data_IF_864144549679
#
_entry.id   IF_864144549679
#
_cell.length_a   1.000
_cell.length_b   1.000
_cell.length_c   1.000
_cell.angle_alpha   90.00
_cell.angle_beta   90.00
_cell.angle_gamma   90.00
#
_symmetry.space_group_name_H-M   'P 1'
#
loop_
_entity.id
_entity.type
_entity.pdbx_description
1 polymer ?
#
# COMPACT_ATOMS: atom_id res chain seq x y z
N UNK A 1 16.50 -8.50 -13.44
CA UNK A 1 15.89 -8.63 -11.89
C UNK A 1 15.97 -10.38 -11.63
N UNK A 2 15.21 -11.05 -12.08
CA UNK A 2 15.96 -12.97 -11.63
C UNK A 2 17.27 -13.07 -11.33
N UNK A 3 18.19 -12.66 -12.60
CA UNK A 3 19.79 -12.71 -12.62
C UNK A 3 20.09 -12.04 -10.99
N UNK A 4 19.75 -10.77 -11.04
CA UNK A 4 20.32 -9.90 -9.44
C UNK A 4 19.95 -10.68 -8.43
N UNK A 5 18.46 -10.96 -8.71
CA UNK A 5 18.46 -11.68 -7.03
C UNK A 5 19.62 -13.63 -7.00
N UNK A 6 19.22 -13.73 -8.14
CA UNK A 6 20.36 -14.86 -7.80
C UNK A 6 21.75 -14.84 -7.72
N UNK A 7 22.37 -14.00 -8.08
CA UNK A 7 23.84 -13.47 -7.54
C UNK A 7 23.83 -12.72 -6.59
N UNK A 8 22.83 -12.39 -5.49
CA UNK A 8 23.21 -12.29 -4.13
C UNK A 8 23.60 -13.48 -3.14
N UNK A 9 24.88 -12.44 -3.06
CA UNK A 9 26.04 -13.57 -1.56
C UNK A 9 25.19 -13.54 -0.28
N UNK A 10 25.25 -14.63 -0.06
CA UNK A 10 24.80 -15.19 1.09
C UNK A 10 25.83 -14.62 2.42
N UNK A 11 25.36 -14.00 3.28
CA UNK A 11 26.47 -13.10 4.51
C UNK A 11 26.50 -13.56 5.36
N UNK A 12 26.60 -14.69 5.66
CA UNK A 12 26.70 -15.52 6.67
C UNK A 12 26.89 -14.49 8.39
N UNK A 13 25.71 -13.62 8.45
CA UNK A 13 25.81 -12.65 9.64
C UNK A 13 24.80 -12.99 10.33
N UNK A 14 25.15 -12.27 11.67
CA UNK A 14 23.66 -12.49 12.30
C UNK A 14 22.46 -11.52 12.44
N UNK A 15 21.25 -11.76 12.66
CA UNK A 15 19.87 -11.60 12.25
C UNK A 15 19.37 -10.32 12.94
N UNK A 16 19.95 -8.90 12.04
CA UNK A 16 19.90 -7.43 12.48
C UNK A 16 18.56 -6.94 11.95
N UNK A 17 17.53 -7.41 12.01
CA UNK A 17 15.93 -7.22 11.60
C UNK A 17 15.47 -5.15 12.00
N UNK A 18 15.70 -4.99 13.30
CA UNK A 18 15.07 -3.61 13.45
C UNK A 18 16.44 -2.70 12.16
N UNK A 19 17.57 -2.89 12.36
CA UNK A 19 18.52 -2.38 11.41
C UNK A 19 18.35 -2.12 10.32
N UNK A 20 17.51 -3.55 9.08
CA UNK A 20 17.10 -3.65 8.46
C UNK A 20 15.62 -3.04 7.82
N UNK A 21 14.91 -2.78 8.74
CA UNK A 21 13.75 -2.06 8.66
C UNK A 21 13.93 -0.80 8.27
N UNK A 22 15.17 -0.17 9.47
CA UNK A 22 15.87 1.24 9.58
C UNK A 22 16.31 1.22 8.03
N UNK A 23 16.96 0.72 7.19
CA UNK A 23 17.27 0.73 6.19
C UNK A 23 16.27 1.05 5.08
N UNK A 24 15.59 -0.11 5.34
CA UNK A 24 14.64 0.17 3.90
C UNK A 24 13.81 1.56 4.12
N UNK A 25 13.35 2.31 5.63
CA UNK A 25 12.92 3.43 5.36
C UNK A 25 13.74 4.72 4.96
N UNK A 26 14.93 4.35 5.32
CA UNK A 26 15.93 5.69 5.37
C UNK A 26 16.89 5.91 4.36
N UNK A 27 16.44 4.09 3.16
CA UNK A 27 17.60 4.40 2.24
C UNK A 27 16.56 3.64 0.31
N UNK A 28 16.22 2.36 0.64
CA UNK A 28 15.65 1.95 -0.13
C UNK A 28 14.13 2.47 -0.74
N UNK A 29 13.49 3.31 -0.12
CA UNK A 29 12.32 4.09 -0.40
C UNK A 29 12.38 5.52 -0.83
N UNK A 30 13.55 5.57 -0.80
CA UNK A 30 13.98 7.26 -1.04
C UNK A 30 13.86 7.32 -2.95
N UNK A 31 13.39 8.52 -3.20
CA UNK A 31 13.12 9.07 -4.67
C UNK A 31 14.42 8.75 -5.40
N UNK A 32 15.68 8.86 -4.49
CA UNK A 32 17.15 8.65 -4.88
C UNK A 32 17.37 7.18 -5.38
N UNK A 33 16.87 6.29 -4.92
CA UNK A 33 16.89 4.95 -4.97
C UNK A 33 15.83 4.62 -5.81
N UNK A 34 14.63 4.56 -6.50
CA UNK A 34 13.96 4.22 -7.34
C UNK A 34 12.45 4.83 -6.80
N UNK A 35 12.13 4.96 -5.56
CA UNK A 35 10.77 5.36 -5.14
C UNK A 35 9.75 6.22 -5.35
N UNK A 36 8.40 5.85 -5.90
CA UNK A 36 7.85 6.56 -7.01
C UNK A 36 6.90 7.47 -5.75
N UNK A 37 7.00 8.76 -6.06
CA UNK A 37 5.66 9.75 -5.39
C UNK A 37 4.43 8.72 -5.52
N UNK A 38 3.66 9.13 -4.32
CA UNK A 38 2.12 8.51 -4.54
C UNK A 38 1.88 6.77 -4.82
N UNK A 39 3.06 6.28 -4.74
CA UNK A 39 2.73 4.56 -4.75
C UNK A 39 2.84 4.15 -3.50
N UNK A 40 1.57 3.08 -3.30
CA UNK A 40 1.83 2.01 -2.05
C UNK A 40 3.53 1.36 -1.86
N UNK A 41 3.78 1.75 -1.06
CA UNK A 41 5.31 1.39 -0.40
C UNK A 41 4.68 -0.28 0.21
N UNK A 42 5.50 -1.36 0.02
CA UNK A 42 5.27 -2.77 0.41
C UNK A 42 6.55 -3.21 1.00
N UNK A 43 6.65 -3.38 1.84
CA UNK A 43 7.85 -3.91 2.75
C UNK A 43 7.47 -5.85 3.01
N UNK A 44 8.44 -6.54 2.77
CA UNK A 44 8.19 -8.16 2.72
C UNK A 44 9.60 -8.25 3.87
N UNK A 45 9.54 -8.58 4.97
CA UNK A 45 10.70 -9.54 5.74
C UNK A 45 10.59 -10.71 5.58
N UNK A 46 11.70 -11.18 4.92
CA UNK A 46 11.70 -12.78 5.39
C UNK A 46 12.52 -13.08 6.41
N UNK A 47 12.46 -14.09 7.82
CA UNK A 47 13.36 -14.18 8.82
C UNK A 47 13.25 -15.45 9.22
N UNK A 48 14.61 -16.30 9.77
CA UNK A 48 13.93 -17.76 10.07
C UNK A 48 14.81 -17.65 11.52
N UNK A 49 14.75 -16.87 12.04
CA UNK A 49 14.83 -16.82 13.74
C UNK A 49 14.99 -15.62 14.39
N UNK A 50 15.49 -15.05 15.85
CA UNK A 50 15.21 -14.07 16.53
C UNK A 50 16.17 -13.02 15.93
N UNK A 51 15.63 -12.08 16.06
CA UNK A 51 16.57 -10.69 16.09
C UNK A 51 17.49 -10.55 17.24
N UNK A 52 18.51 -9.70 16.70
CA UNK A 52 19.38 -9.49 17.28
C UNK A 52 19.71 -7.93 18.31
N UNK A 53 18.65 -7.86 17.62
CA UNK A 53 18.60 -5.89 18.32
C UNK A 53 16.72 -5.63 18.42
N UNK A 54 16.54 -4.43 18.77
CA UNK A 54 14.94 -4.16 18.98
C UNK A 54 14.26 -3.58 17.67
N UNK A 55 13.39 -4.11 17.46
CA UNK A 55 12.37 -4.30 16.29
C UNK A 55 11.19 -3.30 16.04
N UNK A 56 10.43 -3.36 17.67
CA UNK A 56 9.17 -2.37 17.71
C UNK A 56 9.19 -0.85 17.25
N UNK A 57 10.42 -0.22 17.46
CA UNK A 57 10.21 1.48 16.69
C UNK A 57 10.35 1.07 15.43
N UNK A 58 11.73 0.73 15.13
CA UNK A 58 11.65 0.57 13.12
C UNK A 58 10.54 -0.14 12.57
N UNK A 59 9.61 -0.90 12.91
CA UNK A 59 8.92 -1.24 12.43
C UNK A 59 7.45 -0.65 12.39
N UNK A 60 7.27 0.22 13.57
CA UNK A 60 5.70 1.37 14.11
C UNK A 60 6.58 2.31 13.44
N UNK A 61 7.99 2.95 12.92
CA UNK A 61 7.80 3.82 12.09
C UNK A 61 7.54 3.77 10.65
N UNK A 62 8.01 2.56 10.15
CA UNK A 62 7.69 1.74 8.63
C UNK A 62 6.20 1.69 8.49
N UNK A 63 4.96 1.28 9.86
CA UNK A 63 3.55 1.09 9.34
C UNK A 63 3.27 3.23 9.59
N UNK A 64 3.80 3.45 10.44
CA UNK A 64 3.42 5.23 10.77
C UNK A 64 3.43 5.76 9.23
N UNK A 65 4.46 5.44 8.44
CA UNK A 65 4.87 6.20 6.85
C UNK A 65 4.18 5.34 5.98
N UNK A 66 3.57 4.96 6.35
CA UNK A 66 2.11 4.58 5.05
C UNK A 66 2.92 2.97 4.34
N UNK A 67 3.87 2.11 5.20
CA UNK A 67 4.23 0.88 4.26
C UNK A 67 3.02 -0.13 4.67
N UNK A 68 2.62 -1.14 3.89
CA UNK A 68 2.20 -2.16 4.25
C UNK A 68 3.27 -3.58 4.23
N UNK A 69 3.35 -3.89 5.56
CA UNK A 69 4.38 -4.73 5.88
C UNK A 69 3.98 -6.15 5.95
N UNK A 70 4.50 -6.93 5.04
CA UNK A 70 4.61 -8.37 5.26
C UNK A 70 5.83 -8.55 6.03
N UNK A 71 5.41 -10.17 7.06
CA UNK A 71 6.53 -11.16 7.43
C UNK A 71 6.10 -12.37 7.06
N UNK A 72 7.48 -13.13 7.04
CA UNK A 72 7.75 -14.06 6.65
C UNK A 72 8.32 -15.04 7.57
N UNK A 73 7.86 -15.58 8.61
CA UNK A 73 9.14 -16.54 9.20
C UNK A 73 9.25 -17.98 8.87
N UNK A 74 10.53 -18.35 9.13
CA UNK A 74 10.52 -20.28 8.50
C UNK A 74 11.28 -20.68 9.77
N UNK A 75 11.00 -21.86 9.99
CA UNK A 75 11.75 -22.75 11.12
C UNK A 75 11.75 -21.63 12.48
N UNK A 76 12.63 -21.30 12.82
CA UNK A 76 12.71 -20.96 14.56
C UNK A 76 12.76 -19.15 14.20
N UNK A 77 12.01 -18.91 13.26
CA UNK A 77 11.12 -17.11 13.36
C UNK A 77 10.42 -17.13 14.91
N UNK A 78 10.18 -16.06 15.47
CA UNK A 78 9.80 -15.75 16.84
C UNK A 78 8.46 -15.10 16.21
N UNK A 79 7.37 -15.73 16.41
CA UNK A 79 5.79 -15.18 16.05
C UNK A 79 5.47 -14.08 16.32
N UNK A 80 6.02 -13.53 17.67
CA UNK A 80 5.98 -12.14 18.55
C UNK A 80 6.73 -11.01 17.44
N UNK A 81 8.00 -11.43 16.79
CA UNK A 81 8.78 -10.45 16.27
C UNK A 81 7.66 -10.18 15.03
N UNK A 82 7.61 -11.12 13.91
CA UNK A 82 6.71 -11.28 12.73
C UNK A 82 5.61 -10.55 13.29
N UNK A 83 4.57 -10.53 14.00
CA UNK A 83 3.36 -10.11 14.33
C UNK A 83 3.71 -8.39 14.38
N UNK A 84 4.68 -8.04 15.26
CA UNK A 84 5.22 -6.62 15.50
C UNK A 84 5.56 -5.85 14.12
N UNK A 85 6.08 -6.70 13.26
CA UNK A 85 6.47 -6.30 11.66
C UNK A 85 5.45 -6.19 10.71
N UNK A 86 4.50 -6.94 10.95
CA UNK A 86 3.24 -6.99 9.78
C UNK A 86 2.34 -5.64 10.29
N UNK A 87 1.82 -5.10 9.12
CA UNK A 87 0.33 -4.42 9.47
C UNK A 87 -1.04 -5.07 9.78
N UNK A 88 -2.14 -4.31 10.16
CA UNK A 88 -3.08 -3.96 10.36
C UNK A 88 -3.26 -5.02 9.09
N UNK A 89 -4.59 -5.75 8.84
CA UNK A 89 -4.90 -7.00 10.18
C UNK A 89 -4.16 -7.74 10.14
N UNK A 90 -2.97 -8.16 11.24
CA UNK A 90 -1.94 -9.04 11.60
C UNK A 90 -2.21 -9.94 10.94
N UNK A 91 -2.90 -10.95 10.78
CA UNK A 91 -3.43 -11.89 10.56
C UNK A 91 -3.27 -12.68 9.09
N UNK A 92 -3.21 -11.27 8.25
CA UNK A 92 -3.25 -11.39 7.06
C UNK A 92 -1.93 -11.05 6.11
N UNK A 93 -1.34 -10.69 6.98
CA UNK A 93 0.17 -10.27 6.86
C UNK A 93 1.25 -10.63 7.16
N UNK A 94 1.34 -11.25 7.89
CA UNK A 94 2.50 -12.47 8.80
C UNK A 94 1.84 -13.93 8.55
N UNK A 95 3.17 -14.33 8.09
CA UNK A 95 2.44 -16.27 7.85
C UNK A 95 4.20 -16.89 8.34
N UNK A 96 4.05 -18.24 8.92
CA UNK A 96 4.53 -18.73 9.49
C UNK A 96 4.73 -20.24 8.70
N UNK A 97 6.06 -21.33 8.40
CA UNK A 97 6.15 -22.17 7.86
C UNK A 97 7.23 -23.02 8.84
N UNK A 98 7.03 -24.27 9.03
CA UNK A 98 8.30 -25.00 9.23
C UNK A 98 9.37 -25.30 8.73
N UNK A 99 8.98 -24.87 7.59
CA UNK A 99 10.57 -25.63 6.32
C UNK A 99 10.03 -24.28 5.03
N UNK A 100 11.14 -24.01 4.65
CA UNK A 100 11.12 -23.51 2.94
C UNK A 100 10.40 -24.25 2.08
N UNK A 101 10.26 -25.54 1.79
CA UNK A 101 9.65 -26.46 0.84
C UNK A 101 8.05 -25.38 0.27
N UNK A 102 7.79 -24.73 1.75
CA UNK A 102 6.18 -24.31 1.34
C UNK A 102 6.20 -22.76 1.13
N UNK A 103 7.68 -22.38 0.97
CA UNK A 103 8.10 -20.75 0.51
C UNK A 103 6.85 -20.41 -1.08
N UNK A 104 6.82 -21.04 -1.97
CA UNK A 104 6.72 -21.46 -3.45
C UNK A 104 4.81 -20.95 -2.62
N UNK A 105 3.96 -21.79 -1.73
CA UNK A 105 2.55 -21.57 -1.50
C UNK A 105 2.82 -20.03 -0.86
N UNK A 106 3.51 -19.87 0.07
CA UNK A 106 3.68 -18.32 0.89
C UNK A 106 3.28 -16.84 -0.64
N UNK A 107 4.58 -17.28 -1.30
CA UNK A 107 4.77 -16.64 -2.68
C UNK A 107 3.18 -15.94 -3.25
N UNK A 108 2.25 -17.48 -3.70
CA UNK A 108 1.45 -17.19 -4.30
C UNK A 108 0.13 -16.52 -3.02
N UNK A 109 -0.17 -16.12 -1.88
CA UNK A 109 -0.72 -15.77 -1.44
C UNK A 109 0.04 -14.46 -0.82
N UNK A 110 1.20 -14.09 -0.92
CA UNK A 110 1.51 -12.22 -0.66
C UNK A 110 1.03 -11.94 -2.10
N UNK A 111 1.30 -12.36 -3.17
CA UNK A 111 1.15 -11.79 -4.50
C UNK A 111 -0.77 -11.68 -4.14
N UNK A 112 -1.57 -12.48 -4.08
CA UNK A 112 -2.95 -12.19 -3.51
C UNK A 112 -2.79 -10.80 -3.34
N UNK A 113 -2.45 -11.01 -1.97
CA UNK A 113 -2.47 -10.22 -0.86
C UNK A 113 -2.16 -8.70 -1.03
N UNK A 114 -1.10 -8.63 -1.94
CA UNK A 114 0.03 -7.54 -2.35
C UNK A 114 -1.07 -6.71 -3.42
N UNK A 115 -1.15 -7.95 -4.31
CA UNK A 115 -1.81 -6.80 -6.03
C UNK A 115 -3.46 -6.82 -5.46
N UNK A 116 -3.67 -5.79 -5.37
CA UNK A 116 -5.17 -5.17 -5.27
C UNK A 116 -4.92 -5.39 -6.65
N UNK A 117 -6.28 -6.30 -7.11
CA UNK A 117 -6.65 -6.60 -7.98
C UNK A 117 -7.90 -5.70 -8.22
N UNK A 118 -7.73 -4.56 -9.43
CA UNK A 118 -8.37 -3.34 -9.61
C UNK A 118 -9.85 -3.99 -9.94
N UNK A 119 -10.68 -3.55 -8.85
CA UNK A 119 -12.02 -4.24 -9.64
C UNK A 119 -12.51 -2.99 -10.47
N UNK A 120 -12.75 -3.23 -11.84
CA UNK A 120 -12.95 -2.64 -13.20
C UNK A 120 -14.56 -2.11 -12.39
N UNK A 121 -15.49 -2.54 -11.94
CA UNK A 121 -16.92 -2.37 -11.80
C UNK A 121 -17.21 -1.32 -10.77
N UNK A 122 -15.88 -1.11 -9.62
CA UNK A 122 -16.10 -0.09 -8.52
C UNK A 122 -15.76 1.26 -9.25
N UNK A 123 -14.92 1.49 -10.20
CA UNK A 123 -14.75 2.36 -11.08
C UNK A 123 -16.28 2.85 -11.88
N UNK A 124 -16.57 1.60 -12.16
CA UNK A 124 -17.99 2.12 -13.37
C UNK A 124 -19.16 2.81 -12.48
N UNK A 125 -18.91 2.27 -11.07
CA UNK A 125 -20.24 2.51 -10.33
C UNK A 125 -19.23 4.85 -9.63
N UNK A 126 -18.38 5.39 -9.76
CA UNK A 126 -17.99 6.38 -9.18
C UNK A 126 -18.15 6.74 -10.94
N UNK A 127 -17.73 6.23 -12.10
CA UNK A 127 -17.76 7.58 -13.17
C UNK A 127 -19.41 7.54 -13.54
N UNK A 128 -20.19 6.29 -13.18
CA UNK A 128 -21.64 6.84 -13.12
C UNK A 128 -22.33 7.70 -12.18
N UNK A 129 -21.63 7.85 -10.59
CA UNK A 129 -22.17 8.89 -9.91
C UNK A 129 -21.42 10.19 -10.94
N UNK A 130 -20.52 10.41 -11.54
CA UNK A 130 -19.70 11.57 -11.29
C UNK A 130 -20.38 12.04 -13.04
N UNK A 131 -20.55 11.10 -14.02
CA UNK A 131 -21.73 11.51 -15.19
C UNK A 131 -23.02 11.94 -14.58
N UNK A 132 -23.73 11.65 -13.32
CA UNK A 132 -25.03 11.66 -12.95
C UNK A 132 -24.98 13.78 -12.38
N UNK A 133 -23.92 13.63 -11.25
CA UNK A 133 -23.53 15.07 -10.81
C UNK A 133 -23.56 15.93 -12.25
N UNK A 134 -22.63 15.86 -13.05
CA UNK A 134 -22.35 16.44 -14.12
C UNK A 134 -23.53 16.96 -14.62
N UNK A 135 -24.35 15.65 -14.95
CA UNK A 135 -25.76 16.02 -15.71
C UNK A 135 -26.21 17.15 -14.86
N UNK A 136 -26.40 16.77 -13.43
CA UNK A 136 -27.46 17.76 -12.65
C UNK A 136 -26.77 19.05 -12.47
N UNK A 137 -25.86 19.24 -12.69
CA UNK A 137 -24.85 20.67 -12.61
C UNK A 137 -25.32 21.34 -13.81
N UNK A 138 -24.98 20.54 -15.15
CA UNK A 138 -25.64 21.70 -16.50
C UNK A 138 -26.59 21.87 -16.34
N UNK A 139 -27.80 21.10 -15.85
CA UNK A 139 -28.83 20.94 -15.87
C UNK A 139 -29.87 22.49 -14.88
N UNK A 140 -29.06 22.53 -13.62
CA UNK A 140 -29.22 23.26 -12.55
C UNK A 140 -28.57 24.78 -13.52
N UNK A 141 -27.41 25.03 -14.20
CA UNK A 141 -26.60 26.23 -14.50
C UNK A 141 -27.56 26.75 -15.92
N UNK A 142 -28.19 25.78 -16.65
CA UNK A 142 -29.26 26.06 -17.76
C UNK A 142 -30.49 27.11 -17.34
N UNK A 143 -30.86 26.35 -16.53
CA UNK A 143 -31.98 27.31 -15.21
C UNK A 143 -31.55 28.34 -14.61
N UNK A 144 -30.46 28.53 -13.84
CA UNK A 144 -29.99 30.11 -13.49
C UNK A 144 -30.19 30.78 -14.81
N UNK A 145 -29.27 30.38 -15.90
CA UNK A 145 -29.03 31.32 -16.78
C UNK A 145 -30.54 31.86 -17.56
N UNK A 146 -31.49 30.32 -17.75
CA UNK A 146 -33.04 31.22 -18.17
C UNK A 146 -33.35 31.88 -16.78
N UNK A 147 -33.30 31.72 -16.08
CA UNK A 147 -34.20 32.87 -14.68
C UNK A 147 -33.17 34.09 -14.86
N UNK A 148 -32.09 34.41 -14.88
CA UNK A 148 -31.19 35.38 -15.38
C UNK A 148 -31.94 36.65 -16.29
N UNK A 149 -31.32 35.78 -17.53
CA UNK A 149 -32.06 36.27 -18.36
C UNK A 149 -33.58 36.91 -18.34
N UNK A 150 -34.73 36.00 -18.10
CA UNK A 150 -36.18 36.92 -17.65
C UNK A 150 -35.62 37.89 -16.52
N UNK A 151 -35.15 38.18 -15.70
CA UNK A 151 -34.69 39.09 -14.71
C UNK A 151 -34.34 40.22 -15.65
N UNK A 152 -33.28 40.53 -16.23
CA UNK A 152 -32.63 41.26 -16.85
C UNK A 152 -33.98 41.87 -18.19
N UNK A 153 -34.64 40.72 -18.70
CA UNK A 153 -35.45 41.40 -19.21
C UNK A 153 -36.87 42.41 -18.79
N UNK A 154 -37.16 41.64 -17.60
CA UNK A 154 -38.09 42.67 -16.70
C UNK A 154 -37.37 43.95 -15.83
N UNK A 155 -36.45 43.99 -15.84
CA UNK A 155 -35.24 44.97 -15.28
C UNK A 155 -35.74 46.60 -16.50
N UNK A 156 -35.14 45.52 -17.36
CA UNK A 156 -35.63 46.27 -18.63
C UNK A 156 -36.96 47.45 -18.99
N UNK A 157 -38.18 46.35 -18.95
CA UNK A 157 -39.20 46.62 -18.70
C UNK A 157 -39.96 47.39 -17.80
N UNK A 158 -39.52 47.88 -16.79
CA UNK A 158 -39.70 48.70 -15.80
C UNK A 158 -39.59 50.53 -15.37
N UNK A 159 -38.81 50.55 -16.76
CA UNK A 159 -37.94 51.89 -16.65
C UNK A 159 -38.28 52.93 -18.09
#
# INVERSE_FOLDING_TARGET
>A
IKAAVRNMSYMEKGTMTGAALKYLIDNSFTVSSGARPGAQKVGIVFTDGRSQDYINDAAKKAKDLGFKMFAVGVGNAVEDELREIASEPVAEHYFYTADFKTINQIGKKLQKKICVEEDPCACESLVTFQAKVEGLLQALTRKLEAVSKRLAILENTVV
#
